data_IF_971568089591
#
_entry.id   IF_971568089591
#
_cell.length_a   1.000
_cell.length_b   1.000
_cell.length_c   1.000
_cell.angle_alpha   90.00
_cell.angle_beta   90.00
_cell.angle_gamma   90.00
#
_symmetry.space_group_name_H-M   'P 1'
#
loop_
_entity.id
_entity.type
_entity.pdbx_description
1 polymer ?
#
# COMPACT_ATOMS: atom_id res chain seq x y z
N UNK A 1 -12.14 -9.64 -24.15
CA UNK A 1 -11.60 -10.36 -22.65
C UNK A 1 -10.39 -11.24 -23.10
N UNK A 2 -9.75 -11.52 -23.94
CA UNK A 2 -8.67 -11.72 -24.35
C UNK A 2 -7.08 -10.99 -23.86
N UNK A 3 -7.71 -10.03 -24.48
CA UNK A 3 -7.01 -8.12 -23.90
C UNK A 3 -6.87 -8.07 -22.31
N UNK A 4 -7.88 -8.25 -21.92
CA UNK A 4 -7.81 -8.29 -19.91
C UNK A 4 -7.12 -9.64 -19.53
N UNK A 5 -7.09 -10.40 -20.51
CA UNK A 5 -6.06 -11.78 -19.87
C UNK A 5 -5.12 -11.33 -19.39
N UNK A 6 -4.31 -10.60 -21.06
CA UNK A 6 -2.99 -10.50 -21.19
C UNK A 6 -2.68 -9.37 -20.39
N UNK A 7 -3.47 -8.69 -20.43
CA UNK A 7 -3.00 -7.42 -19.14
C UNK A 7 -3.05 -7.70 -17.67
N UNK A 8 -3.96 -8.63 -17.42
CA UNK A 8 -3.73 -9.09 -15.69
C UNK A 8 -2.24 -10.47 -15.36
N UNK A 9 -1.89 -10.94 -17.11
CA UNK A 9 -0.72 -11.91 -16.45
C UNK A 9 0.50 -11.00 -16.83
N UNK A 10 0.51 -9.47 -17.47
CA UNK A 10 1.62 -8.83 -17.15
C UNK A 10 2.09 -7.99 -15.82
N UNK A 11 0.80 -7.78 -15.70
CA UNK A 11 0.14 -7.70 -13.59
C UNK A 11 0.96 -8.33 -12.93
N UNK A 12 0.72 -9.64 -12.95
CA UNK A 12 1.10 -10.81 -12.24
C UNK A 12 2.81 -11.07 -12.09
N UNK A 13 3.23 -11.09 -13.24
CA UNK A 13 4.21 -11.28 -13.62
C UNK A 13 5.08 -10.25 -13.65
N UNK A 14 5.36 -8.78 -13.35
CA UNK A 14 5.43 -7.37 -13.11
C UNK A 14 5.75 -7.54 -11.13
N UNK A 15 4.74 -7.96 -10.68
CA UNK A 15 4.56 -8.42 -9.44
C UNK A 15 5.63 -9.12 -8.76
N UNK A 16 5.52 -10.41 -9.31
CA UNK A 16 5.91 -11.70 -8.99
C UNK A 16 8.04 -11.46 -9.21
N UNK A 17 7.87 -10.56 -10.01
CA UNK A 17 9.44 -10.27 -10.83
C UNK A 17 9.78 -9.54 -9.07
N UNK A 18 8.77 -8.24 -9.27
CA UNK A 18 9.40 -7.50 -7.81
C UNK A 18 9.67 -7.80 -6.25
N UNK A 19 8.96 -9.03 -6.37
CA UNK A 19 9.14 -10.06 -5.57
C UNK A 19 9.91 -10.63 -5.33
N UNK A 20 10.26 -11.05 -6.27
CA UNK A 20 11.42 -12.24 -6.58
C UNK A 20 13.09 -11.42 -6.22
N UNK A 21 12.84 -9.99 -7.09
CA UNK A 21 14.41 -9.11 -7.12
C UNK A 21 14.59 -8.69 -5.34
N UNK A 22 13.78 -8.80 -4.34
CA UNK A 22 13.87 -8.60 -3.29
C UNK A 22 14.37 -9.95 -2.46
N UNK A 23 14.34 -11.10 -2.73
CA UNK A 23 15.06 -12.07 -2.53
C UNK A 23 16.50 -12.15 -2.16
N UNK A 24 17.24 -12.53 -0.96
CA UNK A 24 18.47 -12.68 -0.92
C UNK A 24 18.91 -13.46 -1.75
N UNK A 25 18.69 -14.75 -2.05
CA UNK A 25 19.47 -15.66 -2.95
C UNK A 25 19.36 -16.11 -4.83
N UNK A 26 18.63 -14.65 -4.79
CA UNK A 26 18.79 -14.39 -6.50
C UNK A 26 19.26 -12.98 -6.39
N UNK A 27 19.99 -13.07 -5.92
CA UNK A 27 20.68 -11.24 -5.93
C UNK A 27 22.39 -11.44 -6.12
N UNK A 28 22.97 -11.26 -7.23
CA UNK A 28 24.26 -11.67 -7.91
C UNK A 28 25.01 -10.49 -7.03
N UNK A 29 26.42 -11.19 -6.61
CA UNK A 29 27.48 -10.39 -6.13
C UNK A 29 28.11 -9.19 -7.26
N UNK A 30 27.77 -8.06 -6.96
CA UNK A 30 28.44 -6.80 -7.80
C UNK A 30 29.98 -5.92 -6.91
N UNK A 31 30.66 -6.30 -7.76
CA UNK A 31 31.92 -5.66 -7.94
C UNK A 31 31.84 -4.13 -8.29
N UNK A 32 31.28 -3.01 -7.20
CA UNK A 32 31.46 -2.05 -7.84
C UNK A 32 32.75 -1.39 -6.76
N UNK A 33 33.80 -1.03 -7.99
CA UNK A 33 34.66 -0.37 -7.87
C UNK A 33 34.04 1.26 -7.27
N UNK A 34 34.57 1.58 -6.10
CA UNK A 34 34.24 3.23 -5.55
C UNK A 34 35.83 3.50 -6.01
N UNK A 35 35.50 4.55 -7.04
CA UNK A 35 36.85 5.25 -7.40
C UNK A 35 36.94 6.39 -6.13
N UNK A 36 37.65 6.44 -4.91
CA UNK A 36 37.91 7.54 -3.80
C UNK A 36 39.01 7.78 -4.33
N UNK A 37 38.55 9.15 -4.75
CA UNK A 37 39.77 9.74 -5.16
C UNK A 37 40.11 10.64 -4.24
N UNK A 38 41.36 9.76 -3.28
CA UNK A 38 42.39 10.20 -2.46
C UNK A 38 43.06 10.80 -3.02
N UNK A 39 43.36 12.08 -3.10
CA UNK A 39 44.43 13.29 -3.21
C UNK A 39 44.83 12.88 -1.35
N UNK A 40 46.03 12.52 -1.32
CA UNK A 40 47.09 12.58 0.14
C UNK A 40 46.31 11.44 1.06
N UNK A 41 46.92 10.50 1.11
CA UNK A 41 47.59 9.96 2.64
C UNK A 41 48.44 8.35 2.05
N UNK A 42 49.53 8.18 2.94
CA UNK A 42 50.92 6.89 2.76
C UNK A 42 50.18 5.81 3.71
N UNK A 43 48.99 5.38 3.82
CA UNK A 43 48.75 4.37 4.76
C UNK A 43 47.96 3.39 3.66
N UNK A 44 48.52 1.68 3.66
CA UNK A 44 47.74 0.91 2.93
C UNK A 44 46.61 0.75 3.72
N UNK A 45 45.11 0.47 3.50
CA UNK A 45 44.01 0.16 4.29
C UNK A 45 43.72 -0.52 3.25
N UNK A 46 43.23 -2.10 4.10
CA UNK A 46 42.39 -3.00 3.17
C UNK A 46 41.06 -2.62 2.83
N UNK A 47 40.60 -2.10 2.08
CA UNK A 47 39.54 -1.89 1.69
C UNK A 47 38.89 -3.00 1.85
N UNK A 48 37.56 -2.99 2.81
CA UNK A 48 36.68 -4.16 2.12
C UNK A 48 35.69 -3.38 1.23
N UNK A 49 35.88 -4.12 0.35
CA UNK A 49 35.25 -4.42 -0.58
C UNK A 49 33.99 -4.65 -0.47
N UNK A 50 32.58 -3.83 -0.34
CA UNK A 50 31.18 -3.67 -0.16
C UNK A 50 30.50 -4.94 -1.38
N UNK A 51 30.86 -5.90 -1.24
CA UNK A 51 29.74 -6.47 -2.14
C UNK A 51 28.29 -5.97 -1.98
N UNK A 52 27.97 -5.31 -3.09
CA UNK A 52 26.36 -5.04 -3.37
C UNK A 52 25.81 -6.39 -4.03
N UNK A 53 25.03 -6.68 -3.21
CA UNK A 53 24.13 -7.74 -4.15
C UNK A 53 23.28 -6.72 -4.88
N UNK A 54 23.13 -7.17 -6.15
CA UNK A 54 22.37 -6.56 -7.26
C UNK A 54 21.58 -7.50 -7.74
N UNK A 55 20.37 -7.33 -8.43
CA UNK A 55 19.40 -8.17 -8.91
C UNK A 55 20.07 -8.89 -10.10
N UNK A 56 19.65 -9.80 -10.44
CA UNK A 56 19.90 -10.43 -12.04
C UNK A 56 19.66 -9.63 -12.79
N UNK A 57 19.92 -9.22 -14.12
CA UNK A 57 19.94 -8.55 -15.46
C UNK A 57 18.68 -9.04 -15.99
N UNK A 58 18.44 -10.47 -15.52
CA UNK A 58 17.09 -10.76 -16.51
C UNK A 58 15.33 -10.68 -15.69
N UNK A 59 15.67 -9.81 -14.36
CA UNK A 59 14.62 -9.48 -14.51
C UNK A 59 14.55 -7.87 -14.62
N UNK A 60 15.31 -7.37 -14.97
CA UNK A 60 15.63 -5.98 -15.78
C UNK A 60 14.74 -5.94 -16.85
N UNK A 61 15.28 -7.28 -17.70
CA UNK A 61 14.56 -7.39 -18.73
C UNK A 61 13.03 -7.30 -18.91
N UNK A 62 12.44 -8.49 -18.05
CA UNK A 62 10.94 -8.97 -17.39
C UNK A 62 10.48 -7.22 -17.21
N UNK A 63 11.08 -6.47 -16.61
CA UNK A 63 10.37 -5.38 -16.14
C UNK A 63 10.32 -4.55 -17.24
N UNK A 64 11.52 -4.66 -18.53
CA UNK A 64 10.96 -3.61 -19.19
C UNK A 64 9.99 -4.13 -20.04
N UNK A 65 9.44 -5.28 -20.40
CA UNK A 65 8.89 -6.06 -21.10
C UNK A 65 7.45 -5.76 -20.60
N UNK A 66 7.58 -5.79 -19.58
CA UNK A 66 5.94 -6.04 -18.63
C UNK A 66 5.69 -3.85 -18.62
N UNK A 67 6.48 -2.91 -18.80
CA UNK A 67 6.21 -1.47 -18.59
C UNK A 67 6.01 -1.30 -19.90
N UNK A 68 6.73 -1.83 -21.00
CA UNK A 68 6.33 -1.88 -22.52
C UNK A 68 4.86 -2.08 -22.83
N UNK A 69 4.21 -3.15 -21.96
CA UNK A 69 2.73 -3.60 -22.62
C UNK A 69 2.18 -2.37 -21.55
N UNK A 70 2.67 -1.92 -20.34
CA UNK A 70 2.03 -1.19 -19.91
C UNK A 70 1.36 0.21 -20.53
N UNK A 71 2.69 1.10 -20.98
CA UNK A 71 2.83 1.78 -21.68
C UNK A 71 1.93 1.87 -22.80
N UNK A 72 1.67 1.24 -23.76
CA UNK A 72 1.03 0.76 -24.84
C UNK A 72 -0.45 0.69 -24.59
N UNK A 73 -0.82 -0.41 -23.10
CA UNK A 73 -2.06 -0.07 -22.78
C UNK A 73 -2.81 1.57 -22.54
N UNK A 74 -1.92 2.53 -21.83
CA UNK A 74 -1.64 3.77 -21.29
C UNK A 74 -2.14 4.77 -22.88
N UNK A 75 -1.11 4.55 -23.43
CA UNK A 75 -1.25 5.46 -24.83
C UNK A 75 -2.92 5.05 -25.71
N UNK A 76 -3.17 3.41 -25.85
CA UNK A 76 -3.79 3.20 -26.24
C UNK A 76 -5.16 4.03 -26.08
N UNK A 77 -5.50 3.79 -24.72
CA UNK A 77 -7.02 4.32 -23.75
C UNK A 77 -6.60 5.94 -24.01
N UNK A 78 -5.43 6.58 -23.91
CA UNK A 78 -5.08 7.76 -24.12
C UNK A 78 -5.80 8.33 -24.90
N UNK A 79 -5.57 7.89 -26.23
CA UNK A 79 -5.67 8.35 -28.13
C UNK A 79 -7.21 7.76 -28.24
N UNK A 80 -7.94 7.12 -27.61
CA UNK A 80 -9.12 6.40 -27.82
C UNK A 80 -9.93 7.32 -26.99
N UNK A 81 -9.73 7.44 -26.28
CA UNK A 81 -10.71 8.45 -24.81
C UNK A 81 -11.26 9.62 -25.64
N UNK A 82 -12.43 10.27 -25.44
CA UNK A 82 -13.22 11.73 -26.24
C UNK A 82 -12.73 12.46 -25.48
N UNK A 83 -12.51 12.81 -24.39
CA UNK A 83 -11.86 13.62 -23.01
C UNK A 83 -10.38 13.39 -22.34
N UNK A 84 -9.69 13.90 -23.03
CA UNK A 84 -8.46 13.44 -22.60
C UNK A 84 -7.88 14.47 -21.32
N UNK A 85 -8.60 15.39 -20.54
CA UNK A 85 -8.27 15.69 -19.19
C UNK A 85 -9.39 14.64 -18.35
N UNK A 86 -10.56 14.13 -18.82
CA UNK A 86 -11.16 13.39 -17.63
C UNK A 86 -10.89 12.34 -17.32
N UNK A 87 -9.87 11.55 -18.92
CA UNK A 87 -8.85 10.72 -18.59
C UNK A 87 -7.72 10.49 -17.80
N UNK A 88 -7.39 12.03 -17.75
CA UNK A 88 -6.11 12.44 -16.70
C UNK A 88 -6.84 12.02 -15.20
N UNK A 89 -7.90 12.94 -15.17
CA UNK A 89 -8.05 12.82 -13.77
C UNK A 89 -8.92 11.73 -12.83
N UNK A 90 -9.15 10.74 -13.79
CA UNK A 90 -9.54 9.53 -13.13
C UNK A 90 -9.03 8.76 -12.64
N UNK A 91 -9.07 8.00 -11.14
CA UNK A 91 -8.16 7.97 -9.61
C UNK A 91 -7.28 6.44 -11.04
N UNK A 92 -8.22 5.30 -11.49
CA UNK A 92 -7.15 4.30 -11.68
C UNK A 92 -6.42 4.40 -12.87
N UNK A 93 -6.14 5.70 -13.68
CA UNK A 93 -5.69 6.25 -14.59
C UNK A 93 -4.58 6.89 -14.21
N UNK A 94 -5.28 7.80 -13.42
CA UNK A 94 -3.68 8.30 -12.57
C UNK A 94 -2.60 7.33 -11.83
N UNK A 95 -3.02 6.01 -11.22
CA UNK A 95 -2.33 4.81 -10.85
C UNK A 95 -1.43 4.13 -12.02
N UNK A 96 -2.30 4.63 -12.89
CA UNK A 96 -1.58 3.54 -14.37
C UNK A 96 -0.37 4.29 -14.86
N UNK A 97 -0.59 5.91 -14.61
CA UNK A 97 0.55 6.62 -15.12
C UNK A 97 1.64 7.26 -14.13
N UNK A 98 1.33 6.81 -12.89
CA UNK A 98 2.36 6.89 -11.62
C UNK A 98 3.01 5.97 -11.61
N UNK A 99 2.37 4.47 -11.54
CA UNK A 99 3.21 3.23 -11.79
C UNK A 99 4.39 3.18 -12.81
N UNK A 100 3.71 3.49 -13.98
CA UNK A 100 4.71 3.34 -15.30
C UNK A 100 5.79 4.30 -15.33
N UNK A 101 5.31 6.04 -15.10
CA UNK A 101 6.22 6.77 -14.67
C UNK A 101 7.40 6.39 -13.70
N UNK A 102 7.27 6.10 -12.57
CA UNK A 102 8.21 5.40 -11.64
C UNK A 102 9.14 4.66 -12.26
N UNK A 103 8.78 3.75 -13.35
CA UNK A 103 9.87 2.65 -14.00
C UNK A 103 11.05 3.84 -14.45
N UNK A 104 10.19 4.84 -15.56
CA UNK A 104 10.96 5.70 -16.34
C UNK A 104 12.23 6.32 -15.43
N UNK A 105 11.53 6.72 -14.36
CA UNK A 105 12.57 7.47 -13.50
C UNK A 105 13.45 6.76 -13.07
N UNK A 106 13.21 5.69 -12.47
CA UNK A 106 14.19 4.62 -12.02
C UNK A 106 15.49 4.46 -12.92
N UNK A 107 14.98 4.37 -14.27
CA UNK A 107 15.71 3.90 -15.74
C UNK A 107 16.42 5.33 -16.48
N UNK A 108 15.60 6.74 -16.22
CA UNK A 108 16.82 7.43 -16.02
C UNK A 108 17.92 7.60 -15.29
N UNK A 109 17.62 7.88 -14.13
CA UNK A 109 18.22 8.50 -13.19
C UNK A 109 19.52 7.26 -13.06
N UNK A 110 19.14 5.81 -13.06
CA UNK A 110 20.01 4.82 -13.63
C UNK A 110 21.32 5.30 -14.70
N UNK A 111 20.93 5.56 -15.74
CA UNK A 111 21.59 5.97 -17.04
C UNK A 111 22.15 7.19 -16.80
N UNK A 112 21.58 8.31 -15.81
CA UNK A 112 22.46 9.56 -15.57
C UNK A 112 23.35 9.24 -14.49
N UNK A 113 23.97 8.09 -13.91
CA UNK A 113 24.58 7.38 -13.08
C UNK A 113 24.53 7.90 -11.35
N UNK A 114 23.39 8.76 -11.14
CA UNK A 114 23.03 9.58 -9.88
C UNK A 114 22.29 9.15 -8.85
N UNK A 115 23.53 8.76 -8.00
CA UNK A 115 23.17 8.09 -7.01
C UNK A 115 22.72 9.00 -5.89
N UNK A 116 21.48 8.80 -5.68
CA UNK A 116 20.77 9.60 -4.83
C UNK A 116 19.50 8.33 -3.49
N UNK A 117 19.32 9.17 -2.77
CA UNK A 117 18.13 7.78 -2.14
C UNK A 117 17.21 8.08 -2.24
N UNK A 118 16.56 8.76 -3.33
CA UNK A 118 15.24 9.14 -4.47
C UNK A 118 15.54 7.69 -5.04
N UNK A 119 16.20 7.18 -5.70
CA UNK A 119 15.90 5.32 -6.19
C UNK A 119 15.64 4.49 -5.67
N UNK A 120 15.60 4.39 -3.97
CA UNK A 120 14.42 3.95 -3.05
C UNK A 120 13.34 4.11 -3.29
N UNK A 121 13.00 5.35 -2.92
CA UNK A 121 11.64 6.00 -2.98
C UNK A 121 10.88 5.58 -4.26
N UNK A 122 11.45 5.81 -5.41
CA UNK A 122 10.58 5.44 -6.85
C UNK A 122 10.44 3.75 -6.82
N UNK A 123 11.50 3.13 -6.19
CA UNK A 123 11.28 1.71 -6.26
C UNK A 123 10.12 1.37 -5.64
N UNK A 124 9.70 1.84 -4.35
CA UNK A 124 8.22 1.59 -3.84
C UNK A 124 7.30 2.33 -4.38
N UNK A 125 6.92 3.02 -4.84
CA UNK A 125 6.06 3.68 -6.07
C UNK A 125 5.91 2.29 -7.42
N UNK A 126 6.64 1.55 -7.60
CA UNK A 126 6.15 0.40 -8.38
C UNK A 126 5.14 -0.75 -7.81
N UNK A 127 5.26 -0.72 -6.71
CA UNK A 127 4.29 -1.51 -5.73
C UNK A 127 2.80 -0.70 -5.81
N UNK A 128 2.24 0.68 -6.26
CA UNK A 128 0.91 0.84 -6.94
C UNK A 128 0.30 0.18 -8.46
N UNK A 129 1.59 -0.17 -9.03
CA UNK A 129 1.14 -1.29 -10.48
C UNK A 129 -0.08 -2.31 -9.99
N UNK A 130 -0.21 -3.15 -8.47
CA UNK A 130 -0.92 -3.83 -7.68
C UNK A 130 -2.18 -3.14 -8.02
N UNK A 131 -2.67 -2.21 -7.90
CA UNK A 131 -3.83 -1.42 -7.82
C UNK A 131 -4.35 -1.38 -9.53
N UNK A 132 -3.48 -1.58 -10.52
CA UNK A 132 -3.94 -1.90 -12.00
C UNK A 132 -5.20 -2.99 -11.81
N UNK A 133 -4.92 -3.88 -10.92
CA UNK A 133 -5.77 -5.28 -10.98
C UNK A 133 -7.32 -4.15 -10.42
N UNK A 134 -7.42 -3.22 -9.88
CA UNK A 134 -8.81 -2.79 -10.08
C UNK A 134 -9.46 -2.74 -10.98
N UNK A 135 -8.95 -2.25 -11.97
CA UNK A 135 -9.77 -2.18 -13.74
C UNK A 135 -10.16 -3.93 -14.26
N UNK A 136 -9.73 -4.09 -13.83
CA UNK A 136 -10.08 -5.87 -13.86
C UNK A 136 -11.41 -6.53 -13.06
N UNK A 137 -10.90 -6.61 -11.94
CA UNK A 137 -12.18 -6.68 -10.95
C UNK A 137 -12.76 -6.14 -10.37
N UNK A 138 -14.06 -6.32 -11.67
CA UNK A 138 -15.39 -5.37 -10.29
C UNK A 138 -15.39 -5.73 -9.23
N UNK A 139 -14.87 -6.64 -8.25
CA UNK A 139 -15.34 -6.90 -7.31
C UNK A 139 -14.72 -5.98 -6.53
N UNK A 140 -13.54 -5.67 -6.47
CA UNK A 140 -12.52 -4.33 -6.19
C UNK A 140 -12.77 -2.81 -6.57
N UNK A 141 -13.99 -2.68 -7.36
CA UNK A 141 -14.33 -1.78 -7.86
C UNK A 141 -15.78 -1.39 -6.66
N UNK A 142 -16.28 -2.26 -6.53
CA UNK A 142 -17.25 -2.33 -5.67
C UNK A 142 -17.08 -2.09 -4.37
N UNK A 143 -15.85 -2.30 -4.35
CA UNK A 143 -15.15 -2.75 -2.35
C UNK A 143 -14.64 -1.00 -2.13
N UNK A 144 -13.98 -0.47 -3.25
CA UNK A 144 -13.83 0.67 -3.16
C UNK A 144 -15.18 2.08 -3.01
N UNK A 145 -16.24 1.45 -4.18
CA UNK A 145 -17.39 2.36 -3.84
C UNK A 145 -17.90 1.95 -2.46
N UNK A 146 -18.22 0.55 -1.85
CA UNK A 146 -18.27 0.26 -0.12
C UNK A 146 -17.56 1.30 0.71
N UNK A 147 -16.63 1.11 0.94
CA UNK A 147 -15.51 1.42 1.49
C UNK A 147 -16.45 3.56 1.66
N UNK A 148 -16.38 4.11 0.30
CA UNK A 148 -16.45 5.25 0.28
C UNK A 148 -18.03 5.84 1.05
N UNK A 149 -18.85 5.24 0.64
CA UNK A 149 -19.97 4.86 1.41
C UNK A 149 -19.93 4.99 3.00
N UNK A 150 -19.19 3.69 3.48
CA UNK A 150 -18.84 3.31 4.67
C UNK A 150 -17.94 4.41 5.52
N UNK A 151 -16.97 5.60 4.73
CA UNK A 151 -16.18 6.35 5.20
C UNK A 151 -16.37 7.26 6.32
N UNK A 152 -17.58 7.35 6.54
CA UNK A 152 -17.80 8.08 7.96
C UNK A 152 -17.68 7.14 9.14
N UNK A 153 -18.29 6.14 8.84
CA UNK A 153 -18.68 5.04 10.10
C UNK A 153 -16.67 4.50 10.02
N UNK A 154 -15.81 4.27 9.64
CA UNK A 154 -14.71 3.81 9.58
C UNK A 154 -13.94 4.77 10.10
N UNK A 155 -13.89 5.86 9.68
CA UNK A 155 -13.14 7.28 10.45
C UNK A 155 -13.50 7.57 11.56
N UNK A 156 -15.27 7.18 12.52
CA UNK A 156 -15.11 7.06 13.99
C UNK A 156 -14.72 6.17 14.34
N UNK A 157 -14.58 5.22 13.94
CA UNK A 157 -14.01 3.53 14.57
C UNK A 157 -12.52 4.07 14.66
N UNK A 158 -11.64 4.71 14.04
CA UNK A 158 -10.37 4.71 13.62
C UNK A 158 -9.94 6.35 14.55
N UNK A 159 -10.97 6.64 14.59
CA UNK A 159 -10.98 8.21 15.60
C UNK A 159 -10.77 7.20 17.46
N UNK A 160 -11.87 6.19 17.64
CA UNK A 160 -11.89 5.76 18.66
C UNK A 160 -10.47 5.22 19.27
N UNK A 161 -9.92 4.20 18.27
CA UNK A 161 -9.01 3.29 18.36
C UNK A 161 -7.95 4.16 18.77
N UNK A 162 -7.90 5.34 17.53
CA UNK A 162 -6.44 6.25 18.07
C UNK A 162 -6.71 6.90 19.64
N UNK A 163 -7.59 7.30 20.03
CA UNK A 163 -7.88 7.96 21.16
C UNK A 163 -7.30 6.59 22.56
N UNK A 164 -7.89 5.57 22.47
CA UNK A 164 -7.67 4.72 23.50
C UNK A 164 -6.30 4.37 23.09
N UNK A 165 -5.31 4.43 22.02
CA UNK A 165 -4.09 4.09 21.72
C UNK A 165 -3.16 4.99 22.48
N UNK A 166 -3.55 6.20 22.75
CA UNK A 166 -2.72 7.09 23.39
C UNK A 166 -2.94 7.07 24.49
N UNK A 167 -4.03 7.10 25.54
CA UNK A 167 -4.36 6.42 26.69
C UNK A 167 -3.44 5.46 27.13
N UNK A 168 -3.73 4.29 26.66
CA UNK A 168 -3.06 3.01 27.00
C UNK A 168 -1.54 3.75 26.71
N UNK A 169 -0.80 3.71 25.86
CA UNK A 169 0.09 4.10 26.05
C UNK A 169 0.82 4.96 26.71
N UNK A 170 0.15 5.99 27.45
CA UNK A 170 0.71 6.81 28.43
C UNK A 170 0.40 6.15 30.18
N UNK A 171 -0.11 5.51 30.04
CA UNK A 171 -1.02 4.81 31.30
C UNK A 171 -0.04 3.57 31.48
N UNK A 172 0.57 2.64 30.39
CA UNK A 172 1.39 1.87 30.41
C UNK A 172 2.99 2.78 30.62
N UNK A 173 3.23 3.67 30.38
CA UNK A 173 4.65 4.56 30.25
C UNK A 173 4.79 4.56 31.68
N UNK A 174 3.34 5.65 32.31
CA UNK A 174 3.58 6.08 33.91
C UNK A 174 3.79 4.75 35.11
N UNK A 175 3.11 3.68 34.04
CA UNK A 175 2.47 2.86 35.34
C UNK A 175 4.09 1.84 35.21
N UNK A 176 5.33 1.66 34.25
CA UNK A 176 6.23 0.67 34.59
C UNK A 176 7.28 1.48 34.89
N UNK A 177 7.06 3.21 35.01
CA UNK A 177 7.80 3.87 35.82
C UNK A 177 7.79 3.92 37.29
N UNK A 178 6.71 3.10 38.04
CA UNK A 178 6.12 3.50 39.51
C UNK A 178 7.09 2.17 39.86
N UNK A 179 7.32 1.08 39.68
CA UNK A 179 7.71 0.19 40.20
C UNK A 179 9.12 0.09 39.72
N UNK A 180 10.46 -0.36 40.29
CA UNK A 180 11.90 -0.15 39.76
C UNK A 180 11.43 -1.87 38.77
N UNK A 181 11.66 -1.31 37.45
CA UNK A 181 12.12 -2.54 36.46
C UNK A 181 13.16 -2.53 35.76
N UNK A 182 14.19 -3.42 35.97
CA UNK A 182 15.97 -3.26 35.50
C UNK A 182 15.56 -3.54 33.72
N UNK A 183 14.41 -4.35 33.23
CA UNK A 183 14.24 -4.61 32.26
C UNK A 183 13.15 -3.92 31.82
N UNK A 184 12.97 -2.74 31.93
CA UNK A 184 11.76 -1.90 31.49
C UNK A 184 11.84 -1.66 29.74
N UNK A 185 10.89 -2.17 28.96
CA UNK A 185 10.75 -1.75 27.79
C UNK A 185 10.14 -0.58 27.16
N UNK A 186 9.41 0.19 28.41
CA UNK A 186 9.14 1.01 28.04
C UNK A 186 9.40 2.84 28.03
N UNK A 187 10.69 2.98 27.25
CA UNK A 187 11.59 3.94 27.34
C UNK A 187 10.69 5.56 26.59
N UNK A 188 9.79 5.47 26.00
CA UNK A 188 9.16 6.35 25.72
C UNK A 188 7.41 6.34 25.15
N UNK A 189 6.79 7.41 25.44
CA UNK A 189 5.14 7.11 25.26
C UNK A 189 5.31 7.01 23.69
N UNK A 190 6.11 6.74 22.10
CA UNK A 190 5.82 6.70 20.85
C UNK A 190 6.23 5.04 20.70
N UNK A 191 6.91 5.02 21.89
CA UNK A 191 7.50 3.03 22.07
C UNK A 191 6.28 2.32 22.44
N UNK A 192 5.27 2.99 23.57
CA UNK A 192 4.50 2.69 24.50
C UNK A 192 2.89 2.70 23.11
N UNK A 193 2.80 3.21 22.19
CA UNK A 193 2.33 3.83 21.28
C UNK A 193 2.25 2.02 20.53
N UNK A 194 3.23 1.56 20.01
CA UNK A 194 3.16 0.19 19.48
C UNK A 194 2.95 -1.17 19.87
N UNK A 195 3.51 -1.01 21.27
CA UNK A 195 2.45 -2.06 22.40
C UNK A 195 1.00 -1.70 22.55
N UNK A 196 0.49 -0.48 22.52
CA UNK A 196 -1.00 0.16 22.53
C UNK A 196 -1.23 -0.15 21.47
N UNK A 197 -0.63 -0.76 20.31
CA UNK A 197 -1.48 -0.85 19.04
C UNK A 197 -1.90 -2.31 18.69
N UNK A 198 -0.41 -2.80 18.93
CA UNK A 198 -0.64 -4.54 18.82
C UNK A 198 -1.54 -5.37 20.04
N UNK A 199 -1.64 -4.60 21.42
CA UNK A 199 -2.70 -5.05 22.18
C UNK A 199 -4.15 -4.76 21.82
N UNK A 200 -3.89 -3.66 21.70
CA UNK A 200 -5.75 -3.18 21.71
C UNK A 200 -6.56 -4.06 20.26
N UNK A 201 -5.34 -4.32 19.08
CA UNK A 201 -5.70 -5.39 17.87
C UNK A 201 -5.72 -6.46 18.38
N UNK A 202 -5.65 -7.01 19.75
CA UNK A 202 -5.22 -8.39 20.00
C UNK A 202 -4.21 -9.23 19.10
N UNK A 203 -2.98 -8.51 18.82
CA UNK A 203 -2.08 -9.04 18.08
C UNK A 203 -1.57 -9.67 19.02
N UNK A 204 -0.67 -9.28 19.93
CA UNK A 204 -0.04 -9.73 21.14
C UNK A 204 1.55 -10.28 20.80
N UNK A 205 2.28 -9.65 19.92
CA UNK A 205 3.78 -10.30 19.95
C UNK A 205 4.58 -10.97 20.73
N UNK A 206 4.14 -9.85 21.97
CA UNK A 206 5.24 -10.51 23.05
C UNK A 206 6.85 -9.71 22.84
N UNK A 207 6.77 -8.81 22.02
CA UNK A 207 7.90 -8.62 21.88
C UNK A 207 8.20 -7.41 23.14
N UNK A 208 6.78 -6.86 23.90
CA UNK A 208 7.19 -5.66 24.60
C UNK A 208 5.62 -5.88 25.51
N UNK A 209 5.99 -6.36 26.82
CA UNK A 209 5.26 -6.19 27.89
C UNK A 209 5.26 -6.02 29.57
N UNK A 210 3.74 -5.38 29.90
CA UNK A 210 4.36 -4.67 31.32
C UNK A 210 4.82 -6.14 32.12
N UNK A 211 5.67 -5.74 33.04
CA UNK A 211 6.23 -6.17 34.09
C UNK A 211 6.01 -5.82 35.33
N UNK A 212 5.50 -4.77 35.53
CA UNK A 212 4.92 -4.37 36.70
C UNK A 212 3.58 -4.30 37.19
N UNK A 213 3.17 -4.58 38.56
CA UNK A 213 1.57 -5.14 38.98
C UNK A 213 0.54 -4.26 38.03
N UNK A 214 1.11 -2.83 38.16
CA UNK A 214 -0.15 -1.70 37.87
C UNK A 214 0.27 -1.46 36.07
N UNK A 215 1.30 -2.01 35.73
CA UNK A 215 1.46 -2.24 33.85
C UNK A 215 0.59 -3.31 33.16
N UNK A 216 0.56 -4.65 34.47
CA UNK A 216 -0.26 -5.84 33.91
C UNK A 216 -1.70 -5.21 33.89
N UNK A 217 -2.11 -4.49 35.14
CA UNK A 217 -3.66 -4.32 35.27
C UNK A 217 -4.04 -3.27 34.22
N UNK A 218 -2.90 -2.26 33.68
CA UNK A 218 -3.20 -1.09 32.82
C UNK A 218 -3.57 -2.00 31.73
N UNK A 219 -2.01 -3.34 31.12
CA UNK A 219 -2.78 -4.16 29.86
C UNK A 219 -3.40 -4.97 30.13
N UNK A 220 -4.42 -5.49 31.32
CA UNK A 220 -5.36 -6.57 31.28
C UNK A 220 -7.05 -5.29 30.79
N UNK A 221 -7.12 -4.12 31.46
CA UNK A 221 -8.06 -2.79 31.15
C UNK A 221 -7.83 -2.98 29.43
N UNK A 222 -6.39 -2.47 28.88
CA UNK A 222 -6.27 -2.42 27.66
C UNK A 222 -6.75 -3.30 26.66
N UNK A 223 -6.69 -4.41 26.76
CA UNK A 223 -6.63 -6.21 25.86
C UNK A 223 -8.78 -5.53 25.97
N UNK A 224 -9.14 -6.02 27.20
CA UNK A 224 -10.58 -5.78 27.23
C UNK A 224 -10.83 -4.42 26.56
N UNK A 225 -10.64 -3.33 27.00
CA UNK A 225 -11.40 -2.51 26.26
C UNK A 225 -11.11 -2.19 24.73
N UNK A 226 -10.02 -2.60 24.03
CA UNK A 226 -9.74 -3.13 22.54
C UNK A 226 -10.04 -3.81 21.98
N UNK A 227 -10.77 -4.85 22.31
CA UNK A 227 -11.77 -5.81 22.17
C UNK A 227 -13.24 -5.00 21.73
N UNK A 228 -13.67 -4.37 22.85
CA UNK A 228 -15.01 -3.93 23.17
C UNK A 228 -15.18 -2.21 21.82
N UNK A 229 -13.64 -1.86 21.72
CA UNK A 229 -14.06 -0.60 20.71
C UNK A 229 -14.18 -1.00 19.37
N UNK A 230 -13.19 -2.22 18.93
CA UNK A 230 -13.08 -2.70 17.61
C UNK A 230 -14.95 -3.29 17.58
N UNK A 231 -15.35 -4.34 18.12
CA UNK A 231 -16.58 -5.21 18.57
C UNK A 231 -17.53 -4.22 18.18
N UNK A 232 -18.34 -3.23 18.66
CA UNK A 232 -19.30 -2.19 18.97
C UNK A 232 -19.48 -1.69 17.13
N UNK A 233 -18.60 -1.16 16.37
CA UNK A 233 -18.19 -0.24 15.07
C UNK A 233 -18.42 -0.84 14.32
N UNK A 234 -18.14 -2.03 14.20
CA UNK A 234 -17.51 -3.56 12.93
C UNK A 234 -18.96 -3.98 12.68
N UNK A 235 -19.90 -4.49 13.47
CA UNK A 235 -21.33 -4.65 13.12
C UNK A 235 -22.03 -4.28 12.55
N UNK A 236 -21.87 -2.45 12.37
CA UNK A 236 -22.45 -1.71 12.00
C UNK A 236 -21.68 -1.36 10.53
N UNK A 237 -20.66 -1.29 10.58
CA UNK A 237 -20.02 -0.70 8.97
C UNK A 237 -20.42 -2.54 8.47
N UNK A 238 -20.56 -3.35 8.68
CA UNK A 238 -21.16 -4.54 8.11
C UNK A 238 -22.16 -5.13 7.82
N UNK A 239 -23.14 -4.38 8.59
CA UNK A 239 -24.48 -3.83 7.98
C UNK A 239 -25.03 -3.21 7.07
N UNK A 240 -23.97 -2.17 6.85
CA UNK A 240 -23.81 -1.22 6.25
C UNK A 240 -23.28 -1.39 4.49
N UNK A 241 -22.17 -2.10 5.09
CA UNK A 241 -21.43 -2.89 3.47
C UNK A 241 -22.29 -3.31 2.96
N UNK A 242 -23.55 -4.70 3.49
CA UNK A 242 -24.04 -5.38 3.42
C UNK A 242 -24.89 -4.86 2.29
N UNK A 243 -25.94 -4.12 3.41
CA UNK A 243 -26.98 -2.96 2.54
C UNK A 243 -26.20 -2.25 1.37
N UNK A 244 -25.41 -1.60 1.02
CA UNK A 244 -24.40 -0.94 -0.36
C UNK A 244 -24.13 -2.20 -0.88
N UNK A 245 -23.58 -2.96 -0.76
CA UNK A 245 -23.29 -4.09 -1.63
C UNK A 245 -24.15 -4.76 -2.23
N UNK A 246 -25.51 -5.11 -1.60
CA UNK A 246 -26.73 -5.73 -2.49
C UNK A 246 -27.49 -4.97 -3.26
N UNK A 247 -27.44 -3.40 -2.74
CA UNK A 247 -28.07 -2.86 -3.72
C UNK A 247 -27.37 -2.59 -4.76
N UNK A 248 -25.75 -2.52 -4.98
CA UNK A 248 -24.92 -2.04 -6.09
C UNK A 248 -24.91 -3.75 -6.99
N UNK A 249 -25.14 -5.01 -6.26
CA UNK A 249 -25.84 -6.08 -7.04
C UNK A 249 -26.86 -6.11 -7.77
N UNK A 250 -27.82 -6.01 -7.09
CA UNK A 250 -29.01 -5.78 -7.88
C UNK A 250 -29.44 -5.10 -9.01
N UNK A 251 -28.68 -3.51 -8.44
CA UNK A 251 -28.79 -2.41 -9.88
C UNK A 251 -27.84 -3.35 -11.16
N UNK A 252 -26.55 -3.82 -10.85
CA UNK A 252 -26.48 -4.42 -12.07
C UNK A 252 -26.89 -6.02 -12.72
N UNK A 253 -27.88 -6.37 -11.65
CA UNK A 253 -29.03 -7.76 -12.57
C UNK A 253 -29.77 -6.50 -13.48
N UNK A 254 -30.41 -5.50 -12.75
CA UNK A 254 -31.58 -4.93 -13.96
C UNK A 254 -31.13 -4.93 -15.43
N UNK A 255 -32.20 -4.74 -16.24
CA UNK A 255 -31.82 -4.41 -17.53
C UNK A 255 -31.52 -3.35 -17.41
N UNK A 256 -30.80 -2.71 -18.16
CA UNK A 256 -30.22 -1.36 -18.73
C UNK A 256 -31.74 -0.88 -19.40
N UNK A 257 -31.98 0.14 -18.67
CA UNK A 257 -33.46 1.08 -18.98
C UNK A 257 -32.92 1.27 -20.50
N UNK A 258 -33.47 0.92 -21.88
CA UNK A 258 -33.22 1.50 -22.78
C UNK A 258 -33.82 2.97 -23.45
N UNK A 259 -32.91 3.98 -23.38
CA UNK A 259 -33.42 5.29 -24.07
C UNK A 259 -34.98 4.91 -24.90
N UNK A 260 -35.96 5.48 -23.64
CA UNK A 260 -37.11 5.06 -25.10
C UNK A 260 -36.73 6.59 -25.94
N UNK A 261 -36.76 6.48 -26.68
CA UNK A 261 -36.60 7.03 -27.93
C UNK A 261 -38.29 7.87 -28.06
N UNK A 262 -38.25 8.93 -27.73
CA UNK A 262 -39.69 9.86 -27.59
C UNK A 262 -40.26 9.06 -29.35
N UNK A 263 -41.12 8.93 -29.53
CA UNK A 263 -41.94 9.28 -30.55
C UNK A 263 -41.97 10.84 -31.23
N UNK A 264 -41.44 10.90 -32.76
CA UNK A 264 -41.08 12.52 -33.10
C UNK A 264 -42.94 12.91 -32.99
N UNK A 265 -43.68 13.48 -32.17
CA UNK A 265 -44.91 14.11 -32.16
C UNK A 265 -45.14 14.48 -33.48
N UNK A 266 -46.06 13.66 -34.15
CA UNK A 266 -46.75 14.26 -35.53
C UNK A 266 -47.35 15.28 -35.45
N UNK A 267 -46.59 16.35 -35.92
CA UNK A 267 -47.21 17.73 -36.09
C UNK A 267 -48.80 17.27 -36.66
N UNK A 268 -49.55 17.65 -36.66
CA UNK A 268 -51.25 17.75 -36.49
C UNK A 268 -51.48 18.35 -37.73
N UNK A 269 -52.66 18.36 -38.76
CA UNK A 269 -52.45 19.29 -39.99
C UNK A 269 -53.43 20.27 -39.39
#
# INVERSE_FOLDING_TARGET
>A
QVVAIISIFFIIASILTFCLKTHPSLRVPSQRQQQYNKKQQRRPYFMLEKKTLDPHDAFFYVECVCNAWFTFELIMRFLVSPVKLVFLRAPVNVVDFVATLSFYLDFLMTRLKKENDFLEFFSIIRITRLFKLTRHSPGLKILIHTFKASAHELMLLIFFLIIGIVIFASLVYYAERIQYNPDNNFTSIPVGLWWAIVTMTTVGYGDMTPKTYLGMFVGSLCALTGVLTIALPVPVIVSNFALFYSHTQARAKLPKKRRRVLPVEAVRP
#
